data_IF_041783288841
#
_entry.id   IF_041783288841
#
_cell.length_a   1.000
_cell.length_b   1.000
_cell.length_c   1.000
_cell.angle_alpha   90.00
_cell.angle_beta   90.00
_cell.angle_gamma   90.00
#
_symmetry.space_group_name_H-M   'P 1'
#
loop_
_entity.id
_entity.type
_entity.pdbx_description
1 polymer ?
#
# COMPACT_ATOMS: atom_id res chain seq x y z
N UNK A 1 14.80 -20.07 9.74
CA UNK A 1 15.01 -18.82 9.67
C UNK A 1 15.18 -18.24 10.99
N UNK A 2 15.73 -17.26 11.69
CA UNK A 2 16.32 -16.95 12.84
C UNK A 2 14.93 -16.19 13.31
N UNK A 3 14.83 -15.84 14.29
CA UNK A 3 13.84 -15.25 15.22
C UNK A 3 13.78 -13.51 15.03
N UNK A 4 14.85 -13.07 14.66
CA UNK A 4 14.74 -11.80 14.37
C UNK A 4 14.22 -11.71 12.89
N UNK A 5 14.52 -12.55 11.73
CA UNK A 5 13.70 -12.69 11.00
C UNK A 5 12.11 -12.98 11.05
N UNK A 6 11.71 -13.72 11.93
CA UNK A 6 10.28 -14.27 12.15
C UNK A 6 9.37 -12.89 12.76
N UNK A 7 10.17 -12.11 13.52
CA UNK A 7 9.68 -10.96 14.55
C UNK A 7 9.35 -9.96 13.51
N UNK A 8 10.50 -9.80 12.21
CA UNK A 8 9.82 -8.79 11.44
C UNK A 8 8.74 -8.75 10.45
N UNK A 9 8.43 -9.91 9.93
CA UNK A 9 7.25 -10.76 9.25
C UNK A 9 6.39 -10.49 9.97
N UNK A 10 6.28 -10.57 11.38
CA UNK A 10 5.20 -10.17 12.07
C UNK A 10 4.28 -8.79 12.33
N UNK A 11 5.94 -8.13 12.62
CA UNK A 11 5.81 -6.59 12.44
C UNK A 11 5.44 -6.07 11.38
N UNK A 12 5.49 -6.63 10.07
CA UNK A 12 5.05 -6.40 9.03
C UNK A 12 3.74 -6.47 8.55
N UNK A 13 3.30 -7.54 9.25
CA UNK A 13 1.95 -8.02 8.95
C UNK A 13 2.00 -9.28 7.70
N UNK A 14 2.77 -9.85 7.57
CA UNK A 14 3.07 -10.53 6.62
C UNK A 14 2.77 -12.13 6.96
N UNK A 15 2.84 -12.40 8.35
CA UNK A 15 2.38 -13.48 9.34
C UNK A 15 1.76 -13.09 10.21
N UNK A 16 0.71 -13.88 11.39
CA UNK A 16 0.27 -13.35 12.60
C UNK A 16 1.34 -14.07 13.56
N UNK A 17 0.47 -14.02 14.77
CA UNK A 17 1.63 -14.41 15.87
C UNK A 17 1.74 -15.32 16.07
N UNK A 18 0.89 -16.90 15.59
CA UNK A 18 1.74 -17.82 15.32
C UNK A 18 2.52 -18.26 14.28
N UNK A 19 2.80 -17.15 13.35
CA UNK A 19 4.25 -18.03 12.10
C UNK A 19 2.99 -17.69 11.24
N UNK A 20 2.02 -18.07 11.00
CA UNK A 20 0.42 -18.00 9.78
C UNK A 20 0.93 -16.99 8.68
N UNK A 21 0.47 -17.24 7.45
CA UNK A 21 0.37 -16.13 6.60
C UNK A 21 -0.84 -15.75 7.01
N UNK A 22 -0.62 -13.97 6.54
CA UNK A 22 -2.20 -13.13 7.11
C UNK A 22 -2.64 -12.80 5.74
N UNK A 23 -4.04 -12.95 5.85
CA UNK A 23 -4.60 -12.49 4.78
C UNK A 23 -5.37 -11.63 5.19
N UNK A 24 -5.62 -10.74 3.83
CA UNK A 24 -6.10 -9.34 4.59
C UNK A 24 -7.89 -9.42 4.90
N UNK A 25 -8.12 -8.23 5.96
CA UNK A 25 -9.87 -8.49 6.45
C UNK A 25 -10.32 -7.88 5.26
N UNK A 26 -11.85 -8.63 5.05
CA UNK A 26 -12.51 -7.74 4.51
C UNK A 26 -12.48 -8.41 2.90
N UNK A 27 -13.21 -7.39 2.15
CA UNK A 27 -13.20 -7.82 0.44
C UNK A 27 -12.71 -7.26 -0.59
N UNK A 28 -11.75 -6.23 -0.24
CA UNK A 28 -10.71 -5.76 -0.55
C UNK A 28 -9.81 -6.99 -1.32
N UNK A 29 -9.30 -5.88 -2.72
CA UNK A 29 -7.95 -7.07 -4.02
C UNK A 29 -7.45 -7.49 -3.00
N UNK A 30 -6.59 -6.48 -1.80
CA UNK A 30 -5.21 -6.86 -1.41
C UNK A 30 -5.40 -8.11 -0.61
N UNK A 31 -6.51 -9.03 -0.59
CA UNK A 31 -6.54 -10.27 -0.24
C UNK A 31 -5.92 -11.27 -0.76
N UNK A 32 -6.05 -10.61 -1.85
CA UNK A 32 -5.06 -12.03 -2.72
C UNK A 32 -3.66 -11.98 -2.59
N UNK A 33 -3.57 -10.72 -2.14
CA UNK A 33 -1.56 -10.78 -2.22
C UNK A 33 -1.13 -11.13 -1.23
N UNK A 34 0.61 -11.53 -0.92
CA UNK A 34 1.19 -11.73 0.00
C UNK A 34 1.44 -10.18 0.61
N UNK A 35 2.17 -9.92 -0.30
CA UNK A 35 2.63 -8.38 0.72
C UNK A 35 1.15 -7.81 0.43
N UNK A 36 0.83 -6.97 1.54
CA UNK A 36 0.24 -5.49 2.04
C UNK A 36 0.70 -4.56 1.71
N UNK A 37 -0.45 -3.48 1.23
CA UNK A 37 0.71 -1.80 0.51
C UNK A 37 1.07 -1.70 1.80
N UNK A 38 0.54 -1.57 3.43
CA UNK A 38 0.95 -1.05 4.73
C UNK A 38 2.33 -1.91 5.08
N UNK A 39 2.72 -3.72 4.30
CA UNK A 39 4.33 -4.22 4.74
C UNK A 39 5.00 -3.20 4.01
N UNK A 40 4.99 -2.74 2.77
CA UNK A 40 5.63 -1.67 2.24
C UNK A 40 5.83 -0.44 3.05
N UNK A 41 5.04 0.16 3.63
CA UNK A 41 5.39 1.29 3.84
C UNK A 41 5.93 1.42 5.46
N UNK A 42 5.50 0.27 6.13
CA UNK A 42 6.25 -0.07 7.32
C UNK A 42 7.83 -0.12 7.05
N UNK A 43 8.22 -0.90 6.00
CA UNK A 43 9.25 -1.64 6.10
C UNK A 43 10.09 -0.88 5.30
N UNK A 44 10.03 0.19 4.22
CA UNK A 44 10.82 1.16 3.96
C UNK A 44 10.22 2.37 4.74
N UNK A 45 9.79 2.63 5.36
CA UNK A 45 9.51 3.59 6.21
C UNK A 45 9.33 5.05 5.69
N UNK A 46 8.04 4.83 5.18
CA UNK A 46 7.12 5.64 4.29
C UNK A 46 6.59 6.83 4.55
N UNK A 47 6.52 8.05 4.57
CA UNK A 47 5.80 8.98 4.84
C UNK A 47 4.20 9.02 4.72
N UNK A 48 3.10 9.65 4.92
CA UNK A 48 1.76 8.91 4.66
C UNK A 48 1.64 9.60 3.16
N UNK A 49 2.37 11.06 2.10
CA UNK A 49 2.12 11.00 0.78
C UNK A 49 2.61 9.74 -0.37
N UNK A 50 4.10 9.15 0.09
CA UNK A 50 4.37 8.40 -0.48
C UNK A 50 3.92 6.91 -0.20
N UNK A 51 2.96 6.40 1.08
CA UNK A 51 2.56 5.38 1.06
C UNK A 51 1.07 5.92 0.37
N UNK A 52 0.64 6.56 0.37
CA UNK A 52 -0.89 6.84 -0.52
C UNK A 52 -0.29 6.19 -1.93
N UNK A 53 0.83 7.02 -2.58
CA UNK A 53 1.33 7.13 -3.89
C UNK A 53 0.93 5.06 -4.17
N UNK A 54 1.92 4.31 -3.28
CA UNK A 54 2.14 3.20 -3.48
C UNK A 54 0.89 2.65 -3.07
N UNK A 55 0.26 2.85 -2.61
CA UNK A 55 -1.29 1.86 -2.50
C UNK A 55 -2.35 2.26 -3.49
N UNK A 56 -2.10 3.34 -4.25
CA UNK A 56 -3.15 3.88 -5.35
C UNK A 56 -2.28 2.92 -6.82
N UNK A 57 -0.98 2.83 -6.69
CA UNK A 57 -0.17 1.89 -7.74
C UNK A 57 -0.86 0.64 -7.60
N UNK A 58 -0.97 0.06 -6.41
CA UNK A 58 -1.06 -1.53 -6.01
C UNK A 58 -2.27 -1.51 -6.70
N UNK A 59 -3.52 -0.36 -6.22
CA UNK A 59 -4.74 -0.86 -6.33
C UNK A 59 -5.11 -1.31 -7.71
N UNK A 60 -6.66 -2.82 -7.78
CA UNK A 60 -7.23 -3.03 -8.49
C UNK A 60 -8.56 -2.98 -8.50
N UNK A 61 -9.40 -2.14 -7.25
CA UNK A 61 -10.44 -2.37 -6.68
C UNK A 61 -11.09 -1.12 -8.26
N UNK A 62 -12.33 -1.54 -8.02
CA UNK A 62 -13.09 -0.86 -9.48
C UNK A 62 -14.02 -0.21 -8.81
N UNK A 63 -14.78 0.86 -9.00
CA UNK A 63 -15.65 1.61 -8.44
C UNK A 63 -17.06 1.24 -9.04
N UNK A 64 -18.04 0.80 -8.35
CA UNK A 64 -19.58 0.58 -9.07
C UNK A 64 -19.93 1.80 -10.28
N UNK A 65 -19.14 2.95 -10.12
CA UNK A 65 -20.12 3.71 -11.81
C UNK A 65 -18.79 3.82 -12.59
N UNK A 66 -17.58 3.24 -12.49
CA UNK A 66 -16.41 3.27 -13.34
C UNK A 66 -16.29 2.13 -14.08
N UNK A 67 -15.20 2.46 -15.73
CA UNK A 67 -14.51 1.27 -15.92
C UNK A 67 -13.19 1.07 -15.28
N UNK A 68 -12.67 0.24 -15.31
CA UNK A 68 -11.54 0.04 -14.75
C UNK A 68 -10.74 0.47 -15.52
N UNK A 69 -10.46 0.78 -16.82
CA UNK A 69 -9.94 2.19 -17.23
C UNK A 69 -9.85 3.09 -16.54
N UNK A 70 -10.95 3.74 -16.33
CA UNK A 70 -11.84 4.89 -15.97
C UNK A 70 -11.32 5.15 -14.31
N UNK A 71 -10.51 3.70 -13.81
CA UNK A 71 -10.51 3.56 -12.60
C UNK A 71 -9.10 3.92 -12.25
N UNK A 72 -8.46 3.82 -13.13
CA UNK A 72 -6.81 3.79 -13.35
C UNK A 72 -6.55 5.22 -13.54
N UNK A 73 -7.20 5.87 -14.68
CA UNK A 73 -7.14 7.03 -14.83
C UNK A 73 -6.93 7.79 -13.65
N UNK A 74 -8.14 8.00 -12.42
CA UNK A 74 -8.70 8.40 -11.53
C UNK A 74 -7.25 8.31 -10.54
N UNK A 75 -6.80 7.00 -10.05
CA UNK A 75 -5.92 6.84 -9.15
C UNK A 75 -4.79 7.22 -9.54
N UNK A 76 -4.40 7.78 -11.14
CA UNK A 76 -3.15 8.21 -11.49
C UNK A 76 -3.22 9.98 -11.17
N UNK A 77 -4.42 10.24 -11.68
CA UNK A 77 -5.18 11.76 -11.69
C UNK A 77 -4.60 12.34 -9.83
N UNK A 78 -4.82 11.27 -9.17
CA UNK A 78 -4.82 11.83 -7.74
C UNK A 78 -2.97 10.99 -7.30
N UNK A 79 -2.51 10.37 -7.64
CA UNK A 79 -1.03 10.36 -7.92
C UNK A 79 -0.26 11.26 -8.16
N UNK A 80 -0.72 12.46 -9.03
CA UNK A 80 -0.14 13.26 -9.93
C UNK A 80 -0.58 14.30 -8.49
N UNK A 81 -1.67 14.62 -8.31
CA UNK A 81 -1.36 15.57 -7.25
C UNK A 81 -0.88 15.48 -6.54
N UNK A 82 -0.48 14.26 -5.93
CA UNK A 82 -0.19 14.18 -4.61
C UNK A 82 1.48 14.10 -4.84
N UNK A 83 2.21 13.76 -6.04
CA UNK A 83 3.53 14.55 -6.49
C UNK A 83 3.82 15.53 -5.91
N UNK A 84 2.51 16.97 -7.01
CA UNK A 84 2.89 17.97 -7.11
C UNK A 84 2.82 18.57 -5.38
N UNK A 85 1.96 18.06 -4.37
CA UNK A 85 2.81 18.51 -2.92
C UNK A 85 3.42 17.64 -2.73
N UNK A 86 3.84 16.71 -2.57
CA UNK A 86 5.57 16.69 -2.37
C UNK A 86 6.58 17.04 -2.66
N UNK A 87 6.65 17.51 -3.83
CA UNK A 87 7.76 18.65 -4.68
C UNK A 87 7.18 20.18 -3.85
N UNK A 88 6.22 20.29 -3.93
CA UNK A 88 6.07 21.80 -2.90
C UNK A 88 6.36 21.62 -1.92
N UNK A 89 6.11 20.94 -0.92
CA UNK A 89 6.98 20.42 0.59
C UNK A 89 8.38 20.40 0.55
N UNK A 90 8.63 19.91 -0.71
CA UNK A 90 10.27 19.54 -0.58
C UNK A 90 10.96 21.14 -1.14
N UNK A 91 10.77 22.17 -1.89
CA UNK A 91 10.94 22.81 -2.04
C UNK A 91 11.11 24.14 -0.90
N UNK A 92 10.32 23.87 -0.04
CA UNK A 92 9.72 24.99 1.04
C UNK A 92 10.38 24.36 2.31
N UNK A 93 11.59 23.58 2.43
CA UNK A 93 12.13 22.89 3.55
C UNK A 93 13.18 23.97 3.66
#
# INVERSE_FOLDING_TARGET
MTEEFENKLRYLGIVDDTGTRKGNVGTSDYSEHIIQPWSIWLDYNLDPWDADIIKRVLRTKVEPCMSAVEARIVDYAKIIHICKEKIRQLKNE
#
